data_IF_739234704095
#
_entry.id   IF_739234704095
#
_cell.length_a   1.000
_cell.length_b   1.000
_cell.length_c   1.000
_cell.angle_alpha   90.00
_cell.angle_beta   90.00
_cell.angle_gamma   90.00
#
_symmetry.space_group_name_H-M   'P 1'
#
loop_
_entity.id
_entity.type
_entity.pdbx_description
1 polymer ?
#
# COMPACT_ATOMS: atom_id res chain seq x y z
N UNK A 1 24.84 65.38 -9.96
CA UNK A 1 23.29 64.88 -10.05
C UNK A 1 23.93 63.10 -10.45
N UNK A 2 23.70 62.45 -9.11
CA UNK A 2 23.82 60.94 -9.01
C UNK A 2 22.21 60.42 -9.60
N UNK A 3 22.97 59.42 -10.58
CA UNK A 3 21.95 58.88 -11.36
C UNK A 3 22.07 57.26 -10.49
N UNK A 4 21.18 57.16 -9.66
CA UNK A 4 20.87 55.95 -9.05
C UNK A 4 20.34 55.11 -9.96
N UNK A 5 21.28 53.80 -10.12
CA UNK A 5 20.78 52.35 -11.26
C UNK A 5 20.05 51.70 -10.31
N UNK A 6 18.92 51.56 -10.46
CA UNK A 6 17.82 50.69 -9.56
C UNK A 6 17.74 49.19 -10.11
N UNK A 7 18.52 48.64 -10.36
CA UNK A 7 18.48 46.90 -10.21
C UNK A 7 17.30 46.25 -9.96
N UNK A 8 16.27 46.43 -10.90
CA UNK A 8 15.19 45.56 -10.71
C UNK A 8 15.14 44.11 -10.64
N UNK A 9 15.57 43.21 -9.34
CA UNK A 9 15.38 41.48 -9.51
C UNK A 9 14.23 41.27 -9.71
N UNK A 10 14.21 40.85 -11.32
CA UNK A 10 13.10 39.97 -11.78
C UNK A 10 12.79 38.93 -11.03
N UNK A 11 12.36 38.65 -9.83
CA UNK A 11 12.33 36.98 -9.16
C UNK A 11 11.11 36.68 -10.05
N UNK A 12 11.06 35.60 -11.03
CA UNK A 12 10.65 34.77 -11.79
C UNK A 12 10.15 33.79 -10.84
N UNK A 13 8.81 33.96 -10.03
CA UNK A 13 8.22 32.99 -9.02
C UNK A 13 7.75 32.20 -10.43
N UNK A 14 8.55 30.83 -10.65
CA UNK A 14 7.90 29.89 -11.29
C UNK A 14 7.12 29.11 -10.09
N UNK A 15 6.11 29.35 -10.32
CA UNK A 15 4.72 28.43 -9.65
C UNK A 15 5.08 26.86 -10.16
N UNK A 16 6.19 26.17 -9.18
CA UNK A 16 5.91 24.60 -9.88
C UNK A 16 4.59 23.79 -9.36
N UNK A 17 4.41 23.96 -10.43
CA UNK A 17 3.08 22.69 -10.33
C UNK A 17 3.29 21.29 -9.84
N UNK A 18 3.18 21.04 -8.61
CA UNK A 18 3.91 19.73 -7.89
C UNK A 18 3.03 18.77 -9.20
N UNK A 19 3.69 17.62 -9.64
CA UNK A 19 3.27 16.89 -11.05
C UNK A 19 3.38 15.53 -10.24
N UNK A 20 2.54 14.60 -10.80
CA UNK A 20 2.65 13.45 -10.34
C UNK A 20 3.23 12.14 -11.57
N UNK A 21 4.61 11.52 -11.10
CA UNK A 21 4.46 10.77 -11.73
C UNK A 21 3.68 9.09 -11.12
N UNK A 22 2.93 8.74 -11.72
CA UNK A 22 2.46 7.59 -11.09
C UNK A 22 2.83 6.17 -11.85
N UNK A 23 3.04 5.14 -11.17
CA UNK A 23 3.86 3.58 -12.26
C UNK A 23 2.60 2.92 -11.50
N UNK A 24 2.27 1.74 -12.04
CA UNK A 24 1.75 0.71 -12.02
C UNK A 24 2.43 -0.44 -11.80
N UNK A 25 1.80 -1.14 -10.86
CA UNK A 25 2.55 -2.55 -10.73
C UNK A 25 1.65 -4.20 -10.56
N UNK A 26 1.90 -5.00 -10.93
CA UNK A 26 1.35 -5.72 -10.69
C UNK A 26 2.14 -6.56 -10.09
N UNK A 27 1.23 -7.10 -8.10
CA UNK A 27 1.78 -7.68 -7.36
C UNK A 27 0.90 -9.22 -7.36
N UNK A 28 1.70 -10.41 -7.82
CA UNK A 28 1.52 -11.81 -7.48
C UNK A 28 1.86 -12.25 -6.15
N UNK A 29 1.02 -13.01 -5.05
CA UNK A 29 1.11 -12.74 -3.76
C UNK A 29 0.78 -14.85 -3.92
N UNK A 30 1.85 -15.17 -3.54
CA UNK A 30 1.35 -17.07 -3.03
C UNK A 30 0.94 -16.94 -2.24
N UNK A 31 -0.39 -17.48 -1.85
CA UNK A 31 -1.32 -17.86 -0.98
C UNK A 31 -1.84 -19.17 -1.26
N UNK A 32 -1.26 -20.49 -0.38
CA UNK A 32 -1.93 -21.87 -0.76
C UNK A 32 -1.67 -22.38 -1.82
N UNK A 33 -0.52 -21.55 -2.15
CA UNK A 33 0.61 -22.68 -3.45
C UNK A 33 -0.51 -21.93 -4.44
N UNK A 34 -1.21 -21.12 -4.22
CA UNK A 34 -1.73 -20.38 -5.46
C UNK A 34 -1.43 -18.73 -5.92
N UNK A 35 -1.38 -18.61 -7.46
CA UNK A 35 -1.32 -16.83 -7.13
C UNK A 35 -2.49 -16.31 -7.12
N UNK A 36 -1.85 -15.15 -6.37
CA UNK A 36 -3.74 -14.28 -6.20
C UNK A 36 -2.70 -12.37 -6.63
N UNK A 37 -3.39 -12.08 -8.00
CA UNK A 37 -2.78 -10.98 -8.12
C UNK A 37 -3.61 -9.56 -7.75
N UNK A 38 -2.62 -8.46 -7.88
CA UNK A 38 -3.40 -7.31 -7.36
C UNK A 38 -2.92 -6.06 -7.93
N UNK A 39 -3.36 -5.10 -8.19
CA UNK A 39 -2.99 -3.68 -9.17
C UNK A 39 -2.61 -3.25 -7.80
N UNK A 40 -1.48 -2.30 -8.48
CA UNK A 40 -0.80 -1.67 -6.94
C UNK A 40 -0.25 -0.16 -7.76
N UNK A 41 -0.15 0.96 -6.63
CA UNK A 41 0.06 1.99 -7.77
C UNK A 41 1.41 2.97 -6.96
N UNK A 42 2.29 3.58 -7.50
CA UNK A 42 3.50 3.85 -6.72
C UNK A 42 3.39 5.70 -7.36
N UNK A 43 2.93 6.69 -6.56
CA UNK A 43 2.73 7.29 -6.97
C UNK A 43 3.67 8.48 -6.55
N UNK A 44 4.58 9.20 -7.07
CA UNK A 44 5.65 10.01 -6.90
C UNK A 44 5.61 11.80 -7.44
N UNK A 45 5.50 12.40 -6.54
CA UNK A 45 5.75 13.88 -6.58
C UNK A 45 7.03 14.50 -5.99
N UNK A 46 6.89 16.09 -5.89
CA UNK A 46 8.74 16.48 -5.24
C UNK A 46 8.23 16.51 -4.05
N UNK A 47 7.41 16.39 -3.13
CA UNK A 47 7.00 16.44 -1.91
C UNK A 47 7.22 14.69 -1.30
N UNK A 48 6.11 13.76 -1.63
CA UNK A 48 6.03 12.46 -1.38
C UNK A 48 6.10 11.35 -2.13
N UNK A 49 5.83 10.27 -1.61
CA UNK A 49 6.10 9.49 -2.49
C UNK A 49 4.69 8.51 -1.29
N UNK A 50 3.37 7.89 -2.34
CA UNK A 50 2.19 7.18 -2.06
C UNK A 50 2.56 5.75 -2.80
N UNK A 51 2.35 4.79 -1.75
CA UNK A 51 2.06 3.16 -2.64
C UNK A 51 0.49 3.09 -2.14
N UNK A 52 -0.13 2.46 -2.64
CA UNK A 52 -1.29 1.85 -2.14
C UNK A 52 -2.17 1.00 -3.23
N UNK A 53 -3.23 0.24 -3.17
CA UNK A 53 -3.87 -0.61 -3.76
C UNK A 53 -4.91 0.06 -5.08
N UNK A 54 -4.94 -0.24 -6.30
CA UNK A 54 -5.26 0.46 -7.53
C UNK A 54 -6.85 0.43 -7.23
N UNK A 55 -7.39 -0.22 -6.08
CA UNK A 55 -8.76 -0.30 -6.25
C UNK A 55 -9.16 1.07 -5.59
N UNK A 56 -8.36 1.77 -4.54
CA UNK A 56 -8.94 3.23 -4.17
C UNK A 56 -9.03 3.94 -5.59
N UNK A 57 -8.11 4.03 -6.45
CA UNK A 57 -8.52 4.89 -7.69
C UNK A 57 -9.79 4.64 -8.29
N UNK A 58 -10.11 3.02 -8.30
CA UNK A 58 -11.61 3.04 -8.61
C UNK A 58 -12.86 3.51 -8.31
N UNK A 59 -12.57 3.54 -7.09
CA UNK A 59 -13.65 3.84 -6.10
C UNK A 59 -13.80 5.08 -5.75
N UNK A 60 -12.52 5.98 -6.02
CA UNK A 60 -12.42 7.68 -6.04
C UNK A 60 -12.96 8.04 -6.96
N UNK A 61 -12.89 7.42 -8.46
CA UNK A 61 -13.53 7.77 -9.76
C UNK A 61 -14.65 7.74 -9.66
N UNK A 62 -15.28 6.75 -9.00
CA UNK A 62 -16.49 6.49 -8.70
C UNK A 62 -16.94 7.64 -8.04
N UNK A 63 -17.01 7.86 -6.96
CA UNK A 63 -17.09 8.61 -5.73
C UNK A 63 -17.24 10.46 -6.81
N UNK A 64 -16.51 10.57 -7.35
CA UNK A 64 -16.01 11.83 -7.96
C UNK A 64 -17.50 12.00 -9.27
N UNK A 65 -17.78 10.95 -9.86
CA UNK A 65 -19.07 10.74 -10.81
C UNK A 65 -20.04 11.08 -9.96
N UNK A 66 -20.21 10.35 -8.72
CA UNK A 66 -21.25 10.21 -7.92
C UNK A 66 -21.44 11.44 -6.83
N UNK A 67 -20.73 12.51 -7.06
CA UNK A 67 -20.99 13.87 -6.10
C UNK A 67 -22.73 14.43 -6.13
N UNK A 68 -23.80 13.54 -6.47
CA UNK A 68 -25.32 14.23 -6.34
C UNK A 68 -25.68 13.54 -5.32
N UNK A 69 -25.15 12.36 -5.18
CA UNK A 69 -25.70 11.29 -3.85
C UNK A 69 -24.95 11.51 -2.93
N UNK A 70 -25.29 11.40 -1.81
CA UNK A 70 -25.04 11.23 -0.17
C UNK A 70 -23.97 10.02 0.48
N UNK A 71 -24.24 9.56 -0.80
CA UNK A 71 -23.28 7.69 -0.14
C UNK A 71 -22.26 7.92 -1.16
N UNK A 72 -21.06 8.13 -0.51
CA UNK A 72 -19.41 7.71 -0.80
C UNK A 72 -19.27 6.21 -0.43
N UNK A 73 -18.87 5.08 -1.91
CA UNK A 73 -18.24 4.48 -2.13
C UNK A 73 -17.18 4.30 -0.64
N UNK A 74 -16.48 2.84 0.14
CA UNK A 74 -15.79 3.27 0.69
C UNK A 74 -14.67 1.56 0.06
N UNK A 75 -13.93 1.71 -0.08
CA UNK A 75 -12.92 0.20 0.06
C UNK A 75 -11.64 -0.23 0.76
N UNK A 76 -11.35 -0.72 1.60
CA UNK A 76 -10.34 -1.20 2.19
C UNK A 76 -9.08 -1.38 1.57
N UNK A 77 -7.90 -1.24 1.78
CA UNK A 77 -7.03 -2.71 1.32
C UNK A 77 -6.81 -3.45 0.96
N UNK A 78 -6.69 -4.41 -0.15
CA UNK A 78 -6.61 -5.69 -0.57
C UNK A 78 -5.33 -6.35 -0.04
N UNK A 79 -4.22 -5.52 0.07
CA UNK A 79 -2.87 -6.14 0.44
C UNK A 79 -2.26 -5.61 1.81
N UNK A 80 -2.79 -5.06 2.20
CA UNK A 80 -2.48 -3.67 3.87
C UNK A 80 -0.74 -3.28 3.48
N UNK A 81 -0.50 -3.04 1.70
CA UNK A 81 0.78 -2.13 1.24
C UNK A 81 0.69 -0.57 1.56
N UNK A 82 -0.81 -0.41 2.16
CA UNK A 82 -0.73 1.37 2.02
C UNK A 82 0.52 1.97 2.94
N UNK A 83 1.37 2.29 2.27
CA UNK A 83 1.88 3.75 2.67
C UNK A 83 1.95 4.92 2.13
N UNK A 84 2.92 5.99 2.69
CA UNK A 84 3.22 7.33 2.33
C UNK A 84 4.34 7.71 2.99
N UNK A 85 5.42 8.65 2.13
CA UNK A 85 7.23 8.87 3.18
C UNK A 85 7.16 10.25 2.18
N UNK A 86 7.74 10.78 3.11
CA UNK A 86 8.50 12.02 2.18
C UNK A 86 9.59 11.68 1.19
N UNK A 87 9.41 12.21 -0.09
CA UNK A 87 10.93 11.79 -0.67
C UNK A 87 12.40 12.11 -0.79
N UNK A 88 13.22 10.61 -0.49
CA UNK A 88 14.42 10.43 -0.10
C UNK A 88 14.31 10.63 1.24
N UNK A 89 13.10 9.72 1.87
CA UNK A 89 12.95 9.61 3.21
C UNK A 89 12.98 7.88 3.22
N UNK A 90 13.35 7.28 4.50
CA UNK A 90 13.61 5.85 4.59
C UNK A 90 12.27 5.58 5.72
N UNK A 91 11.67 6.56 6.14
CA UNK A 91 10.53 6.78 7.53
C UNK A 91 9.33 7.14 6.51
N UNK A 92 8.61 5.02 6.64
CA UNK A 92 6.96 5.04 6.39
C UNK A 92 5.88 5.14 7.40
N UNK A 93 5.68 5.92 6.54
CA UNK A 93 4.11 5.94 7.45
C UNK A 93 3.06 4.72 6.67
N UNK A 94 2.61 3.81 7.05
CA UNK A 94 1.71 2.56 6.97
C UNK A 94 0.19 2.66 7.60
N UNK A 95 -0.49 2.47 6.56
CA UNK A 95 -2.01 2.73 6.92
C UNK A 95 -2.82 0.76 6.97
N UNK A 96 -3.25 1.20 7.62
CA UNK A 96 -4.78 0.03 7.48
C UNK A 96 -5.53 0.09 8.35
N UNK A 97 -7.20 -0.83 8.16
CA UNK A 97 -7.82 -0.45 8.92
C UNK A 97 -8.45 -2.25 9.99
N UNK A 98 -9.25 -1.70 10.77
CA UNK A 98 -9.67 -2.93 11.48
C UNK A 98 -10.76 -3.48 10.95
N UNK A 99 -11.07 -4.72 11.38
CA UNK A 99 -12.84 -5.47 11.09
C UNK A 99 -13.51 -4.29 11.31
N UNK A 100 -13.91 -3.25 12.43
CA UNK A 100 -15.09 -2.09 12.76
C UNK A 100 -14.79 -1.13 12.15
N UNK A 101 -13.62 -0.82 11.15
CA UNK A 101 -13.68 0.35 10.12
C UNK A 101 -12.72 1.35 10.70
N UNK A 102 -12.36 0.92 11.71
CA UNK A 102 -11.39 2.19 12.38
C UNK A 102 -9.77 2.31 11.88
N UNK A 103 -9.27 3.40 11.34
CA UNK A 103 -8.27 3.75 10.62
C UNK A 103 -6.83 3.88 11.47
N UNK A 104 -5.60 2.76 11.07
CA UNK A 104 -4.58 3.15 12.12
C UNK A 104 -3.32 3.30 11.29
N UNK A 105 -2.86 4.45 11.42
CA UNK A 105 -1.17 4.65 10.97
C UNK A 105 0.00 4.08 12.07
N UNK A 106 0.81 3.80 11.35
CA UNK A 106 1.88 2.92 11.91
C UNK A 106 3.09 3.53 10.91
N UNK A 107 4.15 4.10 11.74
CA UNK A 107 5.62 4.70 11.12
C UNK A 107 7.00 3.39 11.50
N UNK A 108 7.58 3.52 10.34
CA UNK A 108 8.56 2.26 10.33
C UNK A 108 9.59 3.37 10.29
N UNK A 109 10.93 3.02 10.58
CA UNK A 109 12.23 3.50 9.69
C UNK A 109 12.98 2.14 8.99
N UNK A 110 13.04 2.29 7.43
CA UNK A 110 13.30 0.94 6.95
C UNK A 110 14.15 1.19 6.27
N UNK A 111 15.56 1.50 6.73
CA UNK A 111 16.24 1.83 5.44
C UNK A 111 16.83 0.44 4.73
N UNK A 112 17.17 0.68 3.73
CA UNK A 112 17.44 -0.75 2.54
C UNK A 112 18.35 -0.75 2.25
N UNK A 113 19.39 -1.66 2.54
CA UNK A 113 20.89 -1.76 1.72
C UNK A 113 21.09 -2.92 0.76
N UNK A 114 21.07 -2.11 -0.42
CA UNK A 114 21.07 -2.77 -1.59
C UNK A 114 22.96 -3.41 -2.27
N UNK A 115 22.75 -4.79 -2.43
CA UNK A 115 23.84 -4.82 -3.04
C UNK A 115 23.28 -5.00 -4.70
N UNK A 116 24.22 -3.82 -5.64
CA UNK A 116 24.43 -3.96 -6.96
C UNK A 116 25.03 -5.05 -7.36
N UNK A 117 24.19 -5.78 -8.33
CA UNK A 117 25.34 -6.34 -9.39
C UNK A 117 25.88 -6.25 -10.53
N UNK A 118 26.64 -7.10 -11.65
CA UNK A 118 26.75 -6.46 -12.91
C UNK A 118 25.99 -7.27 -13.57
N UNK A 119 25.39 -7.92 -13.03
CA UNK A 119 23.82 -8.47 -14.80
C UNK A 119 23.10 -7.21 -14.84
N UNK A 120 22.70 -7.14 -16.50
CA UNK A 120 21.95 -6.15 -16.66
C UNK A 120 20.87 -7.42 -18.10
N UNK A 121 19.62 -6.53 -17.99
CA UNK A 121 18.73 -7.30 -19.11
C UNK A 121 18.05 -6.05 -19.58
N UNK A 122 17.53 -6.40 -20.93
CA UNK A 122 16.58 -5.12 -21.56
C UNK A 122 15.13 -5.62 -21.44
N UNK A 123 14.46 -4.80 -21.17
CA UNK A 123 12.80 -5.20 -20.89
C UNK A 123 12.06 -3.85 -21.37
N UNK A 124 11.53 -4.29 -22.46
CA UNK A 124 10.75 -3.04 -23.04
C UNK A 124 11.47 -1.92 -23.74
N UNK A 125 12.67 -1.41 -24.10
CA UNK A 125 13.63 -0.75 -24.49
C UNK A 125 14.52 -0.33 -23.10
N UNK A 126 14.10 -1.00 -22.01
CA UNK A 126 14.59 0.01 -20.80
C UNK A 126 15.99 -1.49 -20.84
N UNK A 127 17.19 -0.67 -19.88
CA UNK A 127 17.83 -1.51 -19.64
C UNK A 127 17.98 -1.57 -18.20
N UNK A 128 18.09 -2.32 -17.32
CA UNK A 128 17.78 -2.65 -15.94
C UNK A 128 19.06 -3.86 -15.86
N UNK A 129 19.54 -3.20 -14.15
CA UNK A 129 20.51 -3.36 -13.58
C UNK A 129 19.97 -4.13 -12.10
N UNK A 130 20.53 -5.41 -12.12
CA UNK A 130 20.36 -6.53 -11.19
C UNK A 130 20.53 -5.86 -9.41
N UNK A 131 20.00 -6.15 -8.68
CA UNK A 131 20.44 -5.65 -6.88
C UNK A 131 19.74 -6.55 -6.23
N UNK A 132 20.27 -6.62 -5.31
CA UNK A 132 19.63 -7.62 -4.18
C UNK A 132 19.71 -7.20 -2.82
N UNK A 133 19.29 -7.45 -1.74
CA UNK A 133 18.74 -7.06 -0.24
C UNK A 133 18.28 -8.22 0.40
N UNK A 134 18.55 -7.65 1.60
CA UNK A 134 17.90 -8.63 2.85
C UNK A 134 17.37 -7.86 3.62
N UNK A 135 15.77 -8.10 3.54
CA UNK A 135 14.61 -7.05 4.14
C UNK A 135 13.72 -7.69 4.62
N UNK A 136 12.96 -7.12 5.75
CA UNK A 136 11.64 -7.90 6.42
C UNK A 136 12.09 -9.28 6.53
N UNK A 137 13.15 -10.16 7.21
CA UNK A 137 13.54 -11.37 7.03
C UNK A 137 13.55 -12.37 5.92
N UNK A 138 13.19 -11.43 4.79
CA UNK A 138 13.30 -12.19 3.49
C UNK A 138 14.49 -11.57 2.38
N UNK A 139 15.17 -12.60 1.37
CA UNK A 139 15.91 -12.15 0.60
C UNK A 139 15.36 -11.67 -0.64
N UNK A 140 15.21 -10.18 -1.44
CA UNK A 140 14.81 -10.22 -2.02
C UNK A 140 16.09 -9.79 -3.41
N UNK A 141 15.67 -10.31 -4.78
CA UNK A 141 15.69 -9.60 -5.75
C UNK A 141 15.30 -8.95 -6.57
N UNK A 142 15.84 -7.48 -7.15
CA UNK A 142 15.41 -6.46 -8.01
C UNK A 142 16.68 -5.90 -8.93
N UNK A 143 15.09 -6.14 -10.16
CA UNK A 143 15.99 -5.22 -11.41
C UNK A 143 15.23 -3.74 -11.79
N UNK A 144 16.13 -3.19 -11.67
CA UNK A 144 16.02 -1.43 -11.23
C UNK A 144 16.59 -0.47 -12.44
N UNK A 145 15.95 0.03 -13.35
CA UNK A 145 16.34 1.48 -14.67
C UNK A 145 16.38 2.48 -13.91
N UNK A 146 18.38 2.84 -14.24
CA UNK A 146 18.90 3.89 -13.82
C UNK A 146 18.64 4.97 -14.96
N UNK A 147 17.85 4.76 -15.94
CA UNK A 147 17.71 5.92 -16.71
C UNK A 147 16.88 6.86 -16.17
N UNK A 148 16.01 6.15 -15.31
CA UNK A 148 14.62 6.60 -14.34
C UNK A 148 14.87 7.17 -13.15
N UNK A 149 15.06 8.98 -13.27
CA UNK A 149 15.80 9.22 -11.83
C UNK A 149 14.97 8.97 -10.52
N UNK A 150 14.14 7.89 -10.19
CA UNK A 150 13.32 8.04 -9.24
C UNK A 150 14.34 6.65 -8.50
N UNK A 151 14.32 7.22 -7.23
CA UNK A 151 14.92 5.76 -6.35
C UNK A 151 14.37 4.89 -5.49
N UNK A 152 12.65 4.70 -6.34
CA UNK A 152 11.44 4.43 -6.04
C UNK A 152 11.06 2.78 -6.44
N UNK A 153 10.46 2.23 -5.42
CA UNK A 153 9.89 1.19 -5.98
C UNK A 153 8.86 0.60 -5.46
N UNK A 154 8.31 -0.36 -5.68
CA UNK A 154 6.86 -1.11 -5.34
C UNK A 154 7.15 -0.92 -3.55
N UNK A 155 5.83 -1.09 -2.66
CA UNK A 155 5.64 -1.30 -0.90
C UNK A 155 6.81 -0.19 -0.54
N UNK A 156 7.78 -0.64 0.68
CA UNK A 156 9.01 -0.18 0.78
C UNK A 156 10.07 0.05 0.31
N UNK A 157 10.53 -0.68 -0.39
CA UNK A 157 11.52 -0.74 -1.63
C UNK A 157 12.26 0.78 -2.52
N UNK A 158 12.80 1.28 -1.79
CA UNK A 158 13.71 2.52 -2.22
C UNK A 158 15.11 2.30 -2.25
N UNK A 159 16.04 3.29 -2.69
CA UNK A 159 17.20 3.39 -2.01
C UNK A 159 18.33 3.00 -3.42
N UNK A 160 17.72 2.50 -4.71
CA UNK A 160 18.51 1.79 -6.05
C UNK A 160 18.51 3.33 -6.57
N UNK A 161 19.60 3.18 -7.63
CA UNK A 161 20.03 4.40 -7.97
C UNK A 161 19.36 4.53 -9.58
N UNK A 162 17.79 4.74 -9.70
CA UNK A 162 16.86 4.09 -10.48
C UNK A 162 15.58 3.92 -9.61
N UNK A 163 14.81 3.67 -10.94
CA UNK A 163 13.49 3.16 -10.46
C UNK A 163 13.10 1.20 -10.81
N UNK A 164 12.68 0.75 -9.28
CA UNK A 164 12.87 -0.91 -9.66
C UNK A 164 11.10 -1.01 -10.39
N UNK A 165 11.90 -1.97 -11.46
CA UNK A 165 10.90 -2.60 -12.69
C UNK A 165 10.24 -3.58 -12.20
N UNK A 166 11.19 -4.80 -11.34
CA UNK A 166 10.68 -5.89 -11.21
C UNK A 166 11.25 -6.22 -9.57
N UNK A 167 10.75 -6.63 -9.10
CA UNK A 167 11.26 -7.50 -7.51
C UNK A 167 10.81 -8.66 -7.03
N UNK A 168 11.45 -9.72 -6.28
CA UNK A 168 10.60 -10.55 -6.01
C UNK A 168 11.52 -11.05 -4.97
N UNK A 169 10.81 -11.88 -3.96
CA UNK A 169 12.06 -12.46 -2.89
C UNK A 169 12.19 -14.20 -3.41
N UNK A 170 12.86 -14.38 -3.02
CA UNK A 170 13.55 -15.75 -2.98
C UNK A 170 12.36 -16.73 -2.56
N UNK A 171 11.39 -16.91 -2.58
CA UNK A 171 10.39 -18.05 -2.49
C UNK A 171 9.74 -17.70 -3.31
N UNK A 172 9.32 -16.92 -4.12
CA UNK A 172 8.89 -16.16 -5.08
C UNK A 172 6.94 -15.65 -4.52
N UNK A 173 7.27 -16.01 -3.02
CA UNK A 173 5.54 -15.56 -2.25
C UNK A 173 5.31 -14.17 -2.96
N UNK A 174 6.10 -13.49 -3.20
CA UNK A 174 5.43 -11.70 -3.51
C UNK A 174 6.27 -12.00 -4.74
N UNK A 175 6.02 -11.27 -6.34
CA UNK A 175 6.55 -10.85 -7.52
C UNK A 175 5.37 -9.12 -7.36
N UNK A 176 6.75 -8.64 -7.86
CA UNK A 176 6.36 -7.30 -8.32
C UNK A 176 6.62 -7.08 -9.88
N UNK A 177 5.75 -6.42 -10.35
CA UNK A 177 6.32 -6.00 -11.87
C UNK A 177 5.51 -4.66 -12.06
N UNK A 178 6.47 -4.05 -12.62
CA UNK A 178 6.24 -2.36 -13.23
C UNK A 178 5.20 -2.64 -14.72
N UNK A 179 3.87 -2.52 -14.87
CA UNK A 179 3.47 -2.99 -15.72
C UNK A 179 2.69 -1.39 -16.81
N UNK A 180 2.75 -0.39 -16.02
CA UNK A 180 2.74 1.22 -16.99
C UNK A 180 3.04 2.15 -15.84
N UNK A 181 3.63 3.49 -16.90
CA UNK A 181 3.78 4.80 -16.52
C UNK A 181 2.56 5.66 -16.93
N UNK A 182 2.31 6.53 -16.22
CA UNK A 182 1.01 7.53 -16.53
C UNK A 182 2.07 9.06 -15.99
N UNK A 183 2.09 9.87 -16.73
CA UNK A 183 2.43 11.70 -16.01
C UNK A 183 0.99 12.21 -15.81
N UNK A 184 1.20 12.93 -14.81
CA UNK A 184 -0.12 13.29 -13.97
C UNK A 184 0.31 15.05 -13.48
N UNK A 185 0.10 16.09 -15.11
CA UNK A 185 0.34 17.70 -14.71
C UNK A 185 0.54 18.08 -13.63
N UNK A 186 -0.25 17.56 -12.25
CA UNK A 186 -0.52 17.80 -10.81
C UNK A 186 -0.35 16.97 -9.90
N UNK A 187 -0.57 17.16 -8.35
CA UNK A 187 -0.53 15.94 -7.67
C UNK A 187 -1.78 15.77 -7.66
N UNK A 188 -1.44 14.45 -7.37
CA UNK A 188 -3.01 13.44 -7.71
C UNK A 188 -3.47 13.43 -5.78
N UNK A 189 -4.43 14.23 -5.92
CA UNK A 189 -5.23 14.33 -4.26
C UNK A 189 -5.44 13.26 -3.89
N UNK A 190 -4.95 12.21 -2.83
CA UNK A 190 -5.14 11.18 -2.40
C UNK A 190 -5.89 11.39 -0.55
N UNK A 191 -6.35 12.53 -0.29
CA UNK A 191 -6.60 12.42 1.22
C UNK A 191 -8.11 12.01 1.70
N UNK A 192 -8.86 11.77 0.31
CA UNK A 192 -9.77 11.08 1.04
C UNK A 192 -10.03 9.14 0.98
N UNK A 193 -8.84 9.06 1.11
CA UNK A 193 -8.29 7.89 0.85
C UNK A 193 -7.20 7.10 1.84
N UNK A 194 -5.89 8.31 1.49
CA UNK A 194 -4.79 7.78 2.50
C UNK A 194 -4.42 8.54 3.77
N UNK A 195 -4.84 9.78 3.27
CA UNK A 195 -4.27 11.12 4.87
C UNK A 195 -5.83 10.71 5.49
N UNK A 196 -6.59 10.08 5.45
CA UNK A 196 -8.11 9.81 5.91
C UNK A 196 -8.39 8.69 5.38
N UNK A 197 -9.46 8.20 6.13
CA UNK A 197 -10.27 6.72 5.68
C UNK A 197 -11.68 7.46 5.04
N UNK A 198 -12.25 8.11 4.25
CA UNK A 198 -13.45 9.12 4.36
C UNK A 198 -13.79 9.97 4.99
N UNK A 199 -13.08 10.47 5.72
CA UNK A 199 -13.29 11.36 6.57
C UNK A 199 -12.62 11.13 7.87
N UNK A 200 -12.41 9.64 8.15
CA UNK A 200 -11.62 9.70 9.25
C UNK A 200 -10.33 9.57 9.66
N UNK A 201 -9.69 10.03 10.10
CA UNK A 201 -8.07 10.37 10.51
C UNK A 201 -7.93 9.26 10.92
N UNK A 202 -6.25 9.04 10.64
CA UNK A 202 -5.23 7.73 11.45
C UNK A 202 -5.51 7.90 12.83
N UNK A 203 -5.17 6.80 13.28
CA UNK A 203 -5.29 6.54 15.13
C UNK A 203 -3.95 6.43 14.83
N UNK A 204 -2.72 7.16 15.38
CA UNK A 204 -1.22 6.53 15.28
C UNK A 204 -0.84 5.63 16.29
N UNK A 205 -0.60 4.42 16.11
CA UNK A 205 0.04 3.46 16.88
C UNK A 205 1.45 3.01 16.17
N UNK A 206 1.77 2.03 17.80
CA UNK A 206 3.26 1.54 17.61
C UNK A 206 2.86 -0.15 16.95
N UNK A 207 4.44 -0.86 16.28
CA UNK A 207 3.98 -1.66 15.82
C UNK A 207 3.44 -2.60 17.00
N UNK A 208 3.93 -2.71 17.82
CA UNK A 208 3.29 -3.52 19.79
C UNK A 208 1.58 -3.27 19.59
N UNK A 209 1.17 -2.32 19.02
CA UNK A 209 -0.24 -1.98 19.10
C UNK A 209 -0.95 -2.39 18.01
N UNK A 210 0.17 -2.24 16.81
CA UNK A 210 -0.98 -3.17 15.59
C UNK A 210 -0.88 -4.47 16.12
N UNK A 211 0.01 -5.12 16.52
CA UNK A 211 -0.30 -6.66 17.02
C UNK A 211 -1.31 -6.93 17.58
N UNK A 212 -1.49 -6.20 18.62
CA UNK A 212 -2.60 -6.22 19.87
C UNK A 212 -4.17 -5.85 18.81
N UNK A 213 -4.05 -4.80 17.93
CA UNK A 213 -5.21 -4.89 16.98
C UNK A 213 -5.81 -5.84 16.07
N UNK A 214 -4.04 -6.56 15.51
CA UNK A 214 -4.39 -7.56 14.56
C UNK A 214 -5.25 -8.66 15.32
N UNK A 215 -4.24 -9.34 16.83
CA UNK A 215 -4.94 -10.51 17.24
C UNK A 215 -6.57 -10.20 18.06
N UNK A 216 -7.15 -9.12 17.94
CA UNK A 216 -8.33 -8.66 18.91
C UNK A 216 -9.44 -9.30 17.17
N UNK A 217 -9.25 -9.12 16.35
CA UNK A 217 -9.58 -8.71 15.22
C UNK A 217 -9.72 -10.54 14.81
N UNK A 218 -8.53 -10.97 14.56
CA UNK A 218 -8.32 -12.62 15.16
C UNK A 218 -9.23 -13.43 16.05
N UNK A 219 -9.29 -12.70 17.42
CA UNK A 219 -10.16 -12.89 18.38
C UNK A 219 -11.59 -13.53 17.85
N UNK A 220 -12.39 -12.78 17.45
CA UNK A 220 -13.35 -12.03 16.51
C UNK A 220 -13.64 -11.80 15.35
N UNK A 221 -13.22 -12.94 14.70
CA UNK A 221 -13.21 -12.41 12.72
C UNK A 221 -14.62 -12.12 12.90
N UNK A 222 -15.54 -12.76 12.88
CA UNK A 222 -17.13 -12.25 12.92
C UNK A 222 -17.71 -11.16 13.70
N UNK A 223 -17.13 -10.81 14.39
CA UNK A 223 -17.35 -9.23 14.67
C UNK A 223 -18.19 -8.30 14.56
N UNK A 224 -17.87 -8.25 12.92
CA UNK A 224 -18.65 -6.87 12.41
C UNK A 224 -19.41 -7.64 11.32
N UNK A 225 -19.47 -8.72 11.26
CA UNK A 225 -20.54 -9.49 10.72
C UNK A 225 -21.61 -9.52 11.43
N UNK A 226 -21.24 -9.87 12.80
CA UNK A 226 -22.40 -10.25 13.41
C UNK A 226 -23.20 -8.61 14.27
N UNK A 227 -22.44 -7.69 13.72
CA UNK A 227 -22.80 -6.28 13.66
C UNK A 227 -23.69 -5.83 12.32
N UNK A 228 -23.30 -6.10 11.56
CA UNK A 228 -23.98 -6.15 10.17
C UNK A 228 -25.38 -6.73 10.32
N UNK A 229 -25.37 -7.53 10.94
CA UNK A 229 -27.10 -8.55 10.92
C UNK A 229 -27.54 -7.99 11.82
N UNK A 230 -27.41 -7.93 13.02
CA UNK A 230 -28.01 -6.74 14.06
C UNK A 230 -28.69 -5.48 13.61
N UNK A 231 -27.38 -4.71 12.90
CA UNK A 231 -28.05 -3.80 12.02
C UNK A 231 -29.34 -4.05 10.82
N UNK A 232 -29.87 -5.04 10.63
CA UNK A 232 -30.88 -5.57 9.89
C UNK A 232 -29.79 -6.07 8.35
N UNK A 233 -28.81 -5.50 7.88
CA UNK A 233 -27.95 -6.09 6.97
C UNK A 233 -28.41 -7.36 6.37
N UNK A 234 -27.99 -7.50 5.42
CA UNK A 234 -28.02 -8.87 4.85
C UNK A 234 -26.52 -9.55 4.62
N UNK A 235 -26.40 -10.92 5.02
CA UNK A 235 -25.10 -11.31 4.53
C UNK A 235 -25.29 -12.44 3.68
N UNK A 236 -24.20 -12.67 2.94
CA UNK A 236 -24.40 -14.13 2.14
C UNK A 236 -22.44 -14.07 1.83
N UNK A 237 -22.73 -15.58 2.69
CA UNK A 237 -20.99 -16.18 2.77
C UNK A 237 -21.48 -17.31 2.08
N UNK A 238 -20.42 -17.78 0.45
CA UNK A 238 -19.99 -18.32 -0.52
C UNK A 238 -21.53 -18.72 -1.04
N UNK A 239 -22.64 -17.92 -1.39
CA UNK A 239 -23.93 -18.17 -1.31
C UNK A 239 -24.87 -18.66 -0.36
N UNK A 240 -24.58 -18.93 1.00
CA UNK A 240 -25.64 -19.02 1.75
C UNK A 240 -26.24 -17.88 2.28
N UNK A 241 -27.33 -17.71 2.64
CA UNK A 241 -27.86 -16.26 3.05
C UNK A 241 -28.03 -16.95 4.42
N UNK A 242 -27.09 -16.01 5.50
CA UNK A 242 -27.40 -15.82 6.58
C UNK A 242 -27.97 -15.35 7.36
N UNK A 243 -28.77 -16.20 8.53
CA UNK A 243 -30.22 -15.70 8.95
C UNK A 243 -30.13 -15.81 10.42
N UNK A 244 -29.08 -16.24 10.92
CA UNK A 244 -29.34 -16.02 12.48
C UNK A 244 -27.46 -16.44 13.09
N UNK A 245 -27.62 -15.30 13.70
CA UNK A 245 -26.34 -15.12 14.52
C UNK A 245 -25.26 -16.44 14.72
N UNK A 246 -25.90 -17.43 15.16
CA UNK A 246 -25.20 -18.65 15.70
C UNK A 246 -24.31 -19.03 14.38
N UNK A 247 -25.34 -19.04 12.85
CA UNK A 247 -24.12 -19.54 12.07
C UNK A 247 -22.96 -18.47 11.72
N UNK A 248 -23.13 -17.50 12.18
CA UNK A 248 -21.44 -16.81 12.21
C UNK A 248 -20.71 -17.13 13.35
N UNK A 249 -21.03 -17.51 14.36
CA UNK A 249 -20.32 -18.30 15.81
C UNK A 249 -19.82 -19.42 15.14
N UNK A 250 -20.37 -20.12 14.10
CA UNK A 250 -19.85 -21.40 14.04
C UNK A 250 -18.98 -21.42 13.10
N UNK A 251 -18.70 -20.66 12.44
CA UNK A 251 -17.80 -20.33 11.52
C UNK A 251 -16.63 -19.50 12.04
N UNK A 252 -16.35 -18.86 13.40
CA UNK A 252 -15.81 -18.44 14.05
C UNK A 252 -14.02 -19.14 13.74
N UNK A 253 -14.03 -20.54 14.23
CA UNK A 253 -12.94 -21.00 14.08
C UNK A 253 -12.35 -21.38 12.66
N UNK A 254 -13.38 -21.66 11.56
CA UNK A 254 -12.67 -21.95 10.30
C UNK A 254 -12.27 -20.51 9.64
N UNK A 255 -12.86 -19.49 9.94
CA UNK A 255 -12.75 -18.28 9.82
C UNK A 255 -11.30 -18.19 10.46
N UNK A 256 -10.84 -18.45 11.47
CA UNK A 256 -9.26 -18.55 11.99
C UNK A 256 -8.12 -19.13 11.34
N UNK A 257 -8.98 -20.18 11.48
CA UNK A 257 -8.47 -21.04 10.47
C UNK A 257 -7.35 -20.75 8.89
N UNK A 258 -8.92 -20.03 8.60
CA UNK A 258 -7.99 -19.49 7.16
C UNK A 258 -7.43 -18.13 7.16
N UNK A 259 -7.56 -17.65 7.92
CA UNK A 259 -6.64 -16.46 8.49
C UNK A 259 -5.10 -16.79 8.84
N UNK A 260 -4.67 -18.03 9.09
CA UNK A 260 -3.48 -18.55 9.73
C UNK A 260 -2.82 -19.00 8.51
N UNK A 261 -4.05 -20.08 7.90
CA UNK A 261 -3.58 -20.83 6.52
C UNK A 261 -3.07 -19.84 5.60
N UNK A 262 -3.91 -18.56 4.83
CA UNK A 262 -3.68 -17.64 3.95
C UNK A 262 -2.76 -16.45 4.83
N UNK A 263 -2.46 -16.32 5.52
CA UNK A 263 -1.42 -15.45 6.07
C UNK A 263 0.03 -16.20 5.89
N UNK A 264 0.09 -14.64 4.46
CA UNK A 264 2.04 -14.41 4.20
C UNK A 264 2.62 -13.21 4.64
N UNK A 265 3.14 -13.09 5.73
CA UNK A 265 4.05 -12.10 5.69
C UNK A 265 5.08 -11.56 5.18
N UNK A 266 4.86 -9.87 4.55
CA UNK A 266 5.89 -10.00 3.53
C UNK A 266 7.01 -9.46 4.41
N UNK A 267 7.22 -8.88 5.56
CA UNK A 267 7.93 -8.63 6.97
C UNK A 267 7.76 -9.57 7.93
N UNK A 268 8.46 -10.64 7.79
CA UNK A 268 8.58 -12.15 8.63
C UNK A 268 9.03 -11.62 9.86
N UNK A 269 9.94 -10.35 9.88
CA UNK A 269 10.40 -10.10 11.30
C UNK A 269 9.55 -9.66 12.47
N UNK A 270 8.33 -8.62 11.88
CA UNK A 270 7.16 -8.59 12.24
C UNK A 270 5.67 -8.89 12.08
N UNK A 271 5.93 -10.25 11.58
CA UNK A 271 4.59 -10.79 11.50
C UNK A 271 3.80 -11.31 12.64
N UNK A 272 2.50 -10.88 12.18
CA UNK A 272 1.43 -11.11 13.81
C UNK A 272 1.50 -12.64 14.04
N UNK A 273 1.65 -12.91 15.03
CA UNK A 273 1.62 -14.44 16.01
C UNK A 273 0.14 -15.00 16.11
N UNK A 274 -0.49 -15.29 14.99
CA UNK A 274 -1.62 -15.75 14.91
C UNK A 274 -1.56 -17.11 15.16
N UNK A 275 -2.45 -17.99 16.14
CA UNK A 275 -2.58 -18.99 16.73
C UNK A 275 -3.96 -19.32 17.70
N UNK A 276 -4.33 -20.42 17.14
CA UNK A 276 -5.51 -20.88 17.86
C UNK A 276 -5.34 -21.02 19.45
N UNK A 277 -6.04 -20.10 20.36
CA UNK A 277 -6.00 -20.40 21.29
C UNK A 277 -6.67 -22.06 21.94
N UNK A 278 -4.78 -22.79 22.68
CA UNK A 278 -5.48 -24.20 23.16
C UNK A 278 -6.90 -24.23 24.51
#
# INVERSE_FOLDING_TARGET
MKKALTLILLIYFSVAYAQTYRYFYECSIKKNGNYREYQLVLDINDEEVKFYDYKFLETDSLNLKNKHNNQKFRVNSLTEQVLKRKRNSHENSTFFTNSQGDYFMVVYKDPISWKLLPEHKKVEGHTLQKATTQFGGRQWEAWFSPNIPFHEGPYKFSGLPGLIFEIKDDKEDFIYKLVKSTHIPTTYDTHDFIETYYGQNPITITHKQKIKVKLDDFGDPVRNLVKIFKDGGKININGQEITAIEQLEQRKKTMQEDIIKSYVPIELDKAIPYSLKK
#
